data_IF_266056143263
#
_entry.id   IF_266056143263
#
_cell.length_a   1.000
_cell.length_b   1.000
_cell.length_c   1.000
_cell.angle_alpha   90.00
_cell.angle_beta   90.00
_cell.angle_gamma   90.00
#
_symmetry.space_group_name_H-M   'P 1'
#
loop_
_entity.id
_entity.type
_entity.pdbx_description
1 polymer ?
#
# COMPACT_ATOMS: atom_id res chain seq x y z
N UNK A 1 30.84 -151.69 -64.94
CA UNK A 1 31.25 -152.68 -66.12
C UNK A 1 31.76 -152.33 -67.34
N UNK A 2 32.76 -152.82 -67.47
CA UNK A 2 33.84 -152.50 -67.89
C UNK A 2 34.55 -150.97 -68.48
N UNK A 3 35.92 -150.91 -68.56
CA UNK A 3 37.03 -149.84 -68.77
C UNK A 3 37.67 -150.37 -70.04
N UNK A 4 37.37 -149.66 -71.23
CA UNK A 4 38.01 -150.17 -72.54
C UNK A 4 38.75 -149.02 -72.77
N UNK A 5 40.08 -148.88 -72.51
CA UNK A 5 40.87 -149.21 -73.36
C UNK A 5 41.01 -149.62 -75.07
N UNK A 6 41.27 -148.56 -75.75
CA UNK A 6 41.92 -148.84 -76.95
C UNK A 6 43.01 -147.58 -77.35
N UNK A 7 44.14 -147.74 -76.75
CA UNK A 7 45.31 -147.23 -77.76
C UNK A 7 45.54 -147.84 -78.79
N UNK A 8 44.96 -146.77 -79.91
CA UNK A 8 45.31 -146.70 -81.12
C UNK A 8 46.27 -146.06 -81.23
N UNK A 9 47.97 -146.71 -81.93
CA UNK A 9 48.92 -146.86 -82.02
C UNK A 9 48.81 -146.05 -83.31
N UNK A 10 49.01 -144.38 -83.34
CA UNK A 10 49.19 -143.59 -84.38
C UNK A 10 50.29 -143.62 -85.12
N UNK A 11 50.54 -144.67 -85.54
CA UNK A 11 51.64 -144.91 -86.61
C UNK A 11 51.64 -143.15 -87.18
N UNK A 12 52.59 -142.60 -86.88
CA UNK A 12 52.81 -141.06 -87.52
C UNK A 12 52.62 -141.61 -88.87
N UNK A 13 51.96 -141.34 -89.94
CA UNK A 13 52.33 -141.48 -90.90
C UNK A 13 52.83 -139.79 -91.39
N UNK A 14 53.90 -139.97 -91.81
CA UNK A 14 54.87 -138.81 -92.07
C UNK A 14 53.89 -138.26 -93.30
N UNK A 15 54.09 -136.75 -92.55
CA UNK A 15 52.91 -135.90 -93.05
C UNK A 15 53.62 -135.12 -94.27
N UNK A 16 54.85 -135.60 -94.79
CA UNK A 16 55.45 -135.12 -96.05
C UNK A 16 54.39 -135.22 -97.81
N UNK A 17 54.63 -134.75 -98.30
CA UNK A 17 54.23 -134.55 -99.69
C UNK A 17 55.48 -135.44 -100.44
N UNK A 18 55.96 -136.05 -101.27
CA UNK A 18 56.52 -136.08 -102.07
C UNK A 18 57.43 -135.14 -103.40
N UNK A 19 58.52 -134.42 -103.29
CA UNK A 19 59.30 -133.79 -104.07
C UNK A 19 59.24 -133.75 -105.64
N UNK A 20 58.54 -133.05 -106.57
CA UNK A 20 58.72 -133.58 -107.70
C UNK A 20 58.86 -132.47 -108.98
N UNK A 21 59.55 -132.26 -109.95
CA UNK A 21 60.85 -131.22 -110.75
C UNK A 21 59.68 -129.72 -111.34
N UNK A 22 58.31 -129.86 -111.07
CA UNK A 22 57.02 -128.85 -111.31
C UNK A 22 55.95 -129.05 -110.27
N UNK A 23 56.22 -129.21 -109.08
CA UNK A 23 55.26 -129.25 -108.41
C UNK A 23 54.60 -127.86 -107.27
N UNK A 24 53.90 -127.78 -106.58
CA UNK A 24 53.28 -126.67 -105.84
C UNK A 24 54.53 -126.35 -104.67
N UNK A 25 54.51 -125.36 -104.77
CA UNK A 25 55.74 -124.46 -103.77
C UNK A 25 55.40 -124.94 -102.28
N UNK A 26 56.71 -125.76 -101.60
CA UNK A 26 56.80 -126.65 -100.56
C UNK A 26 55.68 -125.69 -99.61
N UNK A 27 56.54 -124.30 -99.45
CA UNK A 27 56.34 -123.32 -98.79
C UNK A 27 54.68 -122.65 -98.22
N UNK A 28 53.98 -122.56 -99.74
CA UNK A 28 53.14 -122.16 -99.40
C UNK A 28 51.86 -123.51 -99.21
N UNK A 29 52.49 -124.77 -99.94
CA UNK A 29 51.52 -125.66 -99.23
C UNK A 29 51.52 -126.01 -97.10
N UNK A 30 52.61 -126.31 -97.08
CA UNK A 30 53.15 -126.18 -95.69
C UNK A 30 51.88 -125.14 -94.57
N UNK A 31 51.73 -123.91 -95.51
CA UNK A 31 51.28 -122.94 -94.94
C UNK A 31 50.26 -123.01 -94.86
N UNK A 32 49.16 -123.69 -95.83
CA UNK A 32 48.14 -123.78 -96.10
C UNK A 32 47.47 -125.26 -95.50
N UNK A 33 48.10 -126.17 -94.99
CA UNK A 33 48.40 -127.23 -94.30
C UNK A 33 48.17 -126.86 -92.59
N UNK A 34 48.76 -125.83 -92.29
CA UNK A 34 49.06 -125.00 -91.29
C UNK A 34 47.32 -124.56 -90.87
N UNK A 35 47.36 -123.46 -91.70
CA UNK A 35 46.03 -122.80 -91.67
C UNK A 35 44.83 -124.34 -91.72
N UNK A 36 44.29 -125.31 -92.60
CA UNK A 36 43.50 -126.59 -92.19
C UNK A 36 43.76 -127.06 -91.01
N UNK A 37 44.92 -127.33 -90.33
CA UNK A 37 45.06 -127.57 -89.01
C UNK A 37 44.28 -127.01 -87.75
N UNK A 38 44.80 -125.71 -88.07
CA UNK A 38 44.39 -124.52 -87.43
C UNK A 38 42.49 -124.23 -87.19
N UNK A 39 42.01 -124.54 -88.72
CA UNK A 39 40.83 -124.36 -88.61
C UNK A 39 40.12 -125.46 -88.18
N UNK A 40 40.89 -127.15 -88.55
CA UNK A 40 40.29 -128.35 -87.83
C UNK A 40 40.36 -128.16 -86.37
N UNK A 41 40.97 -127.60 -85.26
CA UNK A 41 41.25 -126.83 -84.47
C UNK A 41 40.21 -126.50 -83.72
N UNK A 42 40.01 -125.10 -84.69
CA UNK A 42 38.77 -124.68 -84.44
C UNK A 42 37.50 -124.96 -84.52
N UNK A 43 36.92 -125.90 -85.68
CA UNK A 43 36.11 -126.51 -85.56
C UNK A 43 36.33 -127.82 -84.39
N UNK A 44 37.06 -128.23 -84.34
CA UNK A 44 37.00 -128.89 -83.18
C UNK A 44 36.40 -128.46 -81.40
N UNK A 45 37.25 -127.28 -81.45
CA UNK A 45 36.50 -126.38 -80.38
C UNK A 45 35.17 -126.12 -80.09
N UNK A 46 34.93 -125.32 -81.31
CA UNK A 46 33.52 -125.32 -81.22
C UNK A 46 32.11 -126.29 -81.59
N UNK A 47 32.30 -127.14 -82.13
CA UNK A 47 31.85 -128.70 -82.12
C UNK A 47 31.54 -128.85 -80.36
N UNK A 48 32.73 -128.95 -79.67
CA UNK A 48 33.16 -129.26 -77.85
C UNK A 48 32.33 -128.27 -77.79
N UNK A 49 32.54 -126.89 -77.78
CA UNK A 49 31.62 -126.08 -76.62
C UNK A 49 29.75 -126.19 -77.39
N UNK A 50 29.75 -126.31 -78.27
CA UNK A 50 28.41 -126.36 -79.22
C UNK A 50 28.05 -128.00 -78.13
N UNK A 51 28.39 -129.06 -77.75
CA UNK A 51 28.14 -130.43 -77.08
C UNK A 51 28.08 -129.90 -75.38
N UNK A 52 29.04 -129.13 -75.66
CA UNK A 52 28.95 -128.39 -73.46
C UNK A 52 27.55 -127.81 -73.72
N UNK A 53 27.09 -126.83 -74.32
CA UNK A 53 26.08 -125.81 -73.98
C UNK A 53 24.95 -127.42 -74.54
N UNK A 54 25.00 -127.61 -75.39
CA UNK A 54 23.58 -128.72 -75.31
C UNK A 54 23.33 -129.71 -74.17
N UNK A 55 24.55 -129.73 -73.57
CA UNK A 55 24.54 -130.62 -72.72
C UNK A 55 24.68 -129.82 -71.32
N UNK A 56 24.51 -128.97 -70.88
CA UNK A 56 24.37 -127.76 -70.08
C UNK A 56 22.32 -127.35 -70.10
N UNK A 57 22.16 -127.40 -71.54
CA UNK A 57 20.68 -127.00 -71.60
C UNK A 57 19.79 -128.10 -71.55
N UNK A 58 20.51 -129.46 -71.58
CA UNK A 58 19.57 -130.84 -71.20
C UNK A 58 19.18 -130.41 -69.99
N UNK A 59 20.52 -130.30 -69.01
CA UNK A 59 20.48 -130.43 -67.41
C UNK A 59 19.56 -129.14 -67.14
N UNK A 60 19.71 -128.18 -67.33
CA UNK A 60 18.57 -127.38 -67.37
C UNK A 60 17.32 -127.47 -67.45
N UNK A 61 16.89 -127.92 -68.63
CA UNK A 61 15.86 -128.85 -69.18
C UNK A 61 15.31 -129.93 -68.05
N UNK A 62 15.80 -131.00 -67.87
CA UNK A 62 15.83 -131.53 -66.72
C UNK A 62 15.11 -130.84 -65.64
N UNK A 63 16.55 -129.83 -64.75
CA UNK A 63 15.69 -129.34 -63.48
C UNK A 63 14.55 -128.56 -63.50
N UNK A 64 13.95 -127.86 -64.69
CA UNK A 64 13.01 -127.37 -65.00
C UNK A 64 11.74 -128.17 -65.25
N UNK A 65 12.03 -129.56 -65.78
CA UNK A 65 10.80 -130.18 -65.80
C UNK A 65 10.72 -131.30 -64.48
N UNK A 66 11.59 -131.16 -63.32
CA UNK A 66 11.59 -131.87 -62.25
C UNK A 66 11.11 -130.69 -61.12
N UNK A 67 11.06 -129.25 -61.27
CA UNK A 67 10.62 -128.05 -61.14
C UNK A 67 8.98 -128.40 -60.67
N UNK A 68 8.74 -128.58 -62.40
CA UNK A 68 7.71 -128.41 -62.55
C UNK A 68 6.73 -129.24 -62.54
N UNK A 69 7.18 -130.78 -62.40
CA UNK A 69 6.59 -131.97 -61.68
C UNK A 69 6.47 -131.63 -60.21
N UNK A 70 7.29 -130.82 -59.28
CA UNK A 70 7.28 -131.27 -57.83
C UNK A 70 5.97 -129.90 -57.85
N UNK A 71 6.27 -128.93 -58.79
CA UNK A 71 5.21 -127.85 -57.95
C UNK A 71 3.63 -128.46 -58.89
N UNK A 72 3.25 -129.29 -60.01
CA UNK A 72 2.50 -129.95 -60.35
C UNK A 72 1.66 -131.04 -58.87
N UNK A 73 2.69 -131.81 -58.44
CA UNK A 73 2.51 -132.41 -57.80
C UNK A 73 2.04 -131.86 -56.75
N UNK A 74 2.29 -130.90 -56.34
CA UNK A 74 2.18 -129.60 -55.01
C UNK A 74 0.90 -129.36 -55.42
N UNK A 75 0.16 -128.43 -56.75
CA UNK A 75 -0.93 -128.22 -56.81
C UNK A 75 -1.93 -128.97 -56.58
N UNK A 76 -1.62 -130.03 -57.13
CA UNK A 76 -2.51 -131.67 -57.27
C UNK A 76 -2.89 -132.10 -55.62
N UNK A 77 -1.86 -131.57 -54.99
CA UNK A 77 -2.22 -131.99 -53.97
C UNK A 77 -2.82 -130.79 -53.03
N UNK A 78 -2.72 -129.80 -52.90
CA UNK A 78 -3.54 -128.23 -52.94
C UNK A 78 -4.72 -128.54 -52.91
N UNK A 79 -5.16 -128.77 -54.42
CA UNK A 79 -6.24 -129.19 -55.36
C UNK A 79 -7.49 -129.93 -54.84
N UNK A 80 -6.42 -131.60 -54.83
CA UNK A 80 -7.67 -132.32 -54.05
C UNK A 80 -8.36 -132.20 -52.72
N UNK A 81 -9.86 -132.23 -52.55
CA UNK A 81 -10.30 -132.39 -50.85
C UNK A 81 -9.03 -132.67 -49.96
N UNK A 82 -9.11 -132.41 -48.75
CA UNK A 82 -7.84 -132.95 -47.78
C UNK A 82 -8.44 -134.30 -47.28
N UNK A 83 -8.02 -135.07 -47.60
CA UNK A 83 -8.12 -136.75 -47.09
C UNK A 83 -7.09 -136.54 -46.20
N UNK A 84 -6.01 -136.21 -46.10
CA UNK A 84 -4.62 -136.17 -45.49
C UNK A 84 -4.22 -135.11 -44.34
N UNK A 85 -4.09 -134.99 -43.19
CA UNK A 85 -3.84 -134.61 -42.21
C UNK A 85 -2.46 -133.48 -42.28
N UNK A 86 -1.77 -134.31 -43.52
CA UNK A 86 -0.52 -133.18 -43.39
C UNK A 86 -0.80 -132.20 -45.08
N UNK A 87 -1.87 -132.26 -45.44
CA UNK A 87 -2.40 -131.44 -46.24
C UNK A 87 -2.99 -130.16 -45.87
N UNK A 88 -3.92 -130.89 -44.83
CA UNK A 88 -4.77 -129.69 -43.77
C UNK A 88 -3.46 -128.71 -43.14
N UNK A 89 -2.95 -129.40 -42.53
CA UNK A 89 -1.52 -128.72 -42.10
C UNK A 89 -0.90 -127.60 -43.14
N UNK A 90 -0.50 -127.82 -44.16
CA UNK A 90 0.02 -127.23 -44.94
C UNK A 90 -1.00 -126.39 -45.69
N UNK A 91 -2.15 -126.35 -46.07
CA UNK A 91 -2.90 -125.20 -46.24
C UNK A 91 -3.40 -124.00 -45.02
N UNK A 92 -3.29 -124.46 -43.90
CA UNK A 92 -3.25 -123.57 -42.55
C UNK A 92 -2.51 -123.03 -42.20
N UNK A 93 -1.09 -123.42 -43.01
CA UNK A 93 0.32 -122.59 -42.70
C UNK A 93 0.44 -121.75 -43.86
N UNK A 94 0.05 -121.55 -45.20
CA UNK A 94 -0.56 -120.59 -46.07
C UNK A 94 -1.73 -119.72 -45.74
N UNK A 95 -2.64 -120.01 -45.27
CA UNK A 95 -3.62 -119.21 -44.49
C UNK A 95 -3.36 -118.48 -43.89
N UNK A 96 -2.59 -118.94 -42.78
CA UNK A 96 -1.81 -118.12 -41.50
C UNK A 96 -0.76 -117.10 -42.00
N UNK A 97 -0.38 -117.53 -43.00
CA UNK A 97 0.95 -117.17 -43.50
C UNK A 97 0.22 -115.77 -44.28
N UNK A 98 -0.50 -115.73 -44.89
CA UNK A 98 -1.59 -114.69 -45.83
C UNK A 98 -2.14 -113.56 -44.95
N UNK A 99 -2.66 -114.27 -43.90
CA UNK A 99 -3.49 -113.46 -42.81
C UNK A 99 -2.41 -112.69 -42.23
N UNK A 100 -0.82 -112.94 -41.90
CA UNK A 100 -0.21 -112.16 -41.26
C UNK A 100 0.05 -111.20 -42.09
N UNK A 101 0.68 -111.56 -43.43
CA UNK A 101 1.03 -110.56 -44.35
C UNK A 101 -0.14 -109.85 -44.55
N UNK A 102 -1.59 -110.13 -44.26
CA UNK A 102 -2.54 -108.85 -44.85
C UNK A 102 -2.97 -108.19 -43.49
N UNK A 103 -2.14 -108.84 -42.45
CA UNK A 103 -2.21 -108.07 -40.84
C UNK A 103 -1.27 -107.07 -41.21
N UNK A 104 0.05 -107.36 -41.35
CA UNK A 104 0.78 -106.53 -41.84
C UNK A 104 0.63 -105.20 -42.87
N UNK A 105 0.35 -105.95 -43.93
CA UNK A 105 -0.52 -104.85 -44.41
C UNK A 105 -1.28 -103.67 -43.73
N UNK A 106 -2.51 -104.24 -43.57
CA UNK A 106 -3.24 -103.55 -42.58
C UNK A 106 -2.84 -102.49 -41.22
N UNK A 107 -1.27 -102.85 -40.85
CA UNK A 107 -1.09 -102.30 -39.66
C UNK A 107 -0.10 -101.24 -40.72
N UNK A 108 0.73 -101.26 -41.85
CA UNK A 108 1.58 -100.09 -42.42
C UNK A 108 0.26 -99.31 -43.03
N UNK A 109 -0.83 -99.58 -43.62
CA UNK A 109 -1.35 -98.80 -44.13
C UNK A 109 -2.37 -97.66 -43.12
N UNK A 110 -2.66 -98.30 -41.88
CA UNK A 110 -3.24 -97.52 -40.16
C UNK A 110 -1.81 -96.96 -39.70
N UNK A 111 -0.61 -96.94 -39.83
CA UNK A 111 0.48 -96.36 -39.76
C UNK A 111 0.95 -95.56 -40.65
N UNK A 112 0.62 -95.50 -41.96
CA UNK A 112 1.09 -94.39 -43.14
C UNK A 112 -0.41 -93.08 -43.09
N UNK A 113 -1.50 -93.50 -42.97
CA UNK A 113 -2.47 -92.69 -42.54
C UNK A 113 -2.64 -92.20 -41.40
N UNK A 114 -1.74 -92.58 -40.46
CA UNK A 114 -1.89 -92.22 -39.09
C UNK A 114 -0.91 -90.90 -38.96
N UNK A 115 0.46 -91.25 -39.77
CA UNK A 115 1.56 -90.53 -39.87
C UNK A 115 0.86 -89.41 -40.62
N UNK A 116 0.08 -89.80 -42.04
CA UNK A 116 -0.56 -88.65 -42.82
C UNK A 116 -1.29 -87.22 -42.16
N UNK A 117 -1.90 -87.87 -40.84
CA UNK A 117 -2.50 -86.85 -40.43
C UNK A 117 -2.28 -86.36 -39.26
N UNK A 118 -0.69 -86.96 -38.81
CA UNK A 118 -0.19 -86.03 -38.36
C UNK A 118 0.33 -84.92 -38.63
N UNK A 119 1.19 -85.18 -39.49
CA UNK A 119 1.67 -84.47 -40.39
C UNK A 119 1.53 -83.32 -40.74
N UNK A 120 -0.62 -83.73 -41.24
CA UNK A 120 -0.93 -82.22 -41.80
C UNK A 120 -1.50 -81.93 -40.73
N UNK A 121 -1.80 -82.51 -38.91
CA UNK A 121 -2.18 -81.48 -38.22
C UNK A 121 -0.72 -80.40 -37.50
N UNK A 122 0.13 -81.16 -37.78
CA UNK A 122 1.57 -80.10 -37.36
C UNK A 122 1.24 -79.39 -38.19
N UNK A 123 1.54 -79.69 -39.56
CA UNK A 123 1.35 -78.37 -40.37
C UNK A 123 0.61 -77.46 -40.44
N UNK A 124 -0.54 -77.81 -40.18
CA UNK A 124 -1.40 -76.52 -39.90
C UNK A 124 -1.78 -76.30 -38.16
N UNK A 125 -1.25 -76.97 -37.52
CA UNK A 125 -0.76 -75.84 -36.20
C UNK A 125 0.57 -75.00 -36.50
N UNK A 126 1.60 -75.48 -37.48
CA UNK A 126 2.86 -74.60 -37.63
C UNK A 126 1.98 -73.41 -38.46
N UNK A 127 1.32 -73.14 -39.30
CA UNK A 127 0.64 -72.28 -40.14
C UNK A 127 -0.01 -71.42 -38.69
N UNK A 128 -0.71 -71.79 -38.44
CA UNK A 128 -1.65 -71.25 -37.43
C UNK A 128 -0.97 -70.45 -36.29
N UNK A 129 0.51 -71.15 -35.65
CA UNK A 129 1.27 -70.10 -34.74
C UNK A 129 1.85 -69.02 -35.31
N UNK A 130 2.28 -69.39 -36.72
CA UNK A 130 2.78 -68.35 -37.24
C UNK A 130 1.86 -67.25 -37.88
N UNK A 131 0.59 -67.72 -37.87
CA UNK A 131 -0.48 -66.47 -38.12
C UNK A 131 -0.68 -65.62 -36.92
N UNK A 132 -0.43 -65.94 -35.35
CA UNK A 132 -0.33 -65.75 -34.18
C UNK A 132 0.88 -65.18 -33.76
N UNK A 133 1.75 -65.38 -33.75
CA UNK A 133 3.27 -64.97 -34.11
C UNK A 133 3.05 -63.29 -34.51
N UNK A 134 3.04 -63.53 -35.76
CA UNK A 134 2.58 -62.03 -36.61
C UNK A 134 1.49 -61.17 -35.99
N UNK A 135 0.16 -61.68 -36.19
CA UNK A 135 -0.69 -60.86 -35.18
C UNK A 135 -0.27 -60.39 -33.79
N UNK A 136 0.46 -61.19 -33.32
CA UNK A 136 0.75 -60.56 -31.66
C UNK A 136 1.98 -59.71 -32.25
N UNK A 137 2.99 -59.62 -32.88
CA UNK A 137 3.82 -58.77 -33.50
C UNK A 137 3.48 -57.47 -34.15
N UNK A 138 2.39 -57.35 -34.94
CA UNK A 138 1.70 -56.43 -35.15
C UNK A 138 0.65 -55.46 -34.21
N UNK A 139 0.40 -56.30 -32.96
CA UNK A 139 -0.37 -55.78 -32.27
C UNK A 139 0.71 -54.63 -30.93
N UNK A 140 1.86 -55.93 -30.92
CA UNK A 140 2.95 -54.98 -30.03
C UNK A 140 3.77 -53.86 -30.88
N UNK A 141 3.60 -53.71 -32.02
CA UNK A 141 3.87 -52.65 -33.11
C UNK A 141 2.95 -51.41 -32.92
N UNK A 142 1.72 -51.92 -33.36
CA UNK A 142 0.48 -51.08 -32.93
C UNK A 142 0.73 -50.08 -31.89
N UNK A 143 0.70 -51.64 -30.48
CA UNK A 143 1.01 -50.52 -29.03
C UNK A 143 2.11 -49.44 -29.05
N UNK A 144 3.51 -49.70 -29.78
CA UNK A 144 4.18 -48.87 -29.73
C UNK A 144 3.95 -47.55 -30.30
N UNK A 145 3.53 -47.93 -31.16
CA UNK A 145 3.30 -46.68 -32.10
C UNK A 145 2.26 -45.53 -31.48
N UNK A 146 1.43 -46.27 -31.01
CA UNK A 146 0.07 -45.00 -30.12
C UNK A 146 0.67 -44.73 -28.78
N UNK A 147 1.50 -45.39 -28.10
CA UNK A 147 2.26 -45.15 -26.84
C UNK A 147 3.16 -44.10 -27.47
N UNK A 148 4.18 -44.04 -28.69
CA UNK A 148 5.06 -43.25 -28.96
C UNK A 148 4.20 -41.85 -29.46
N UNK A 149 3.13 -41.88 -30.16
CA UNK A 149 2.55 -40.86 -30.74
C UNK A 149 1.94 -40.15 -29.36
N UNK A 150 1.36 -40.72 -28.60
CA UNK A 150 0.78 -39.95 -27.31
C UNK A 150 1.56 -39.62 -26.13
N UNK A 151 2.69 -39.95 -26.33
CA UNK A 151 3.96 -39.35 -25.57
C UNK A 151 4.19 -38.49 -26.23
N UNK A 152 4.85 -37.89 -28.00
CA UNK A 152 4.93 -37.27 -28.45
C UNK A 152 3.99 -35.85 -28.12
N UNK A 153 2.40 -36.45 -28.42
CA UNK A 153 1.27 -35.33 -27.83
C UNK A 153 1.61 -35.06 -26.97
N UNK A 154 2.12 -35.33 -25.60
CA UNK A 154 1.67 -34.85 -24.01
C UNK A 154 3.12 -34.27 -23.93
N UNK A 155 4.44 -34.60 -24.77
CA UNK A 155 5.14 -33.21 -24.74
C UNK A 155 4.85 -32.07 -25.47
N UNK A 156 4.24 -32.41 -26.78
CA UNK A 156 3.80 -31.14 -27.24
C UNK A 156 3.06 -30.41 -26.35
N UNK A 157 2.24 -30.82 -26.18
CA UNK A 157 1.19 -30.15 -25.24
C UNK A 157 1.85 -29.55 -23.84
N UNK A 158 2.67 -30.12 -23.42
CA UNK A 158 3.57 -29.59 -21.81
C UNK A 158 4.10 -28.81 -22.58
N UNK A 159 4.94 -28.80 -23.63
CA UNK A 159 6.01 -27.42 -24.18
C UNK A 159 4.87 -26.53 -24.51
N UNK A 160 4.14 -26.52 -24.98
CA UNK A 160 3.11 -25.36 -25.24
C UNK A 160 2.48 -24.52 -23.65
N UNK A 161 2.12 -25.84 -22.87
CA UNK A 161 1.23 -24.93 -21.90
C UNK A 161 2.87 -23.94 -20.80
N UNK A 162 3.73 -24.37 -21.25
CA UNK A 162 4.90 -24.23 -20.34
C UNK A 162 5.27 -23.07 -21.16
N UNK A 163 5.62 -22.79 -22.42
CA UNK A 163 5.76 -21.36 -22.88
C UNK A 163 4.16 -20.49 -22.84
N UNK A 164 2.87 -20.97 -22.68
CA UNK A 164 1.83 -20.26 -22.47
C UNK A 164 2.49 -19.55 -20.70
N UNK A 165 2.18 -20.06 -20.00
CA UNK A 165 2.68 -19.94 -18.98
C UNK A 165 4.36 -18.90 -18.43
N UNK A 166 4.80 -18.90 -19.38
CA UNK A 166 6.09 -18.53 -19.57
C UNK A 166 5.65 -16.89 -20.10
N UNK A 167 5.10 -16.79 -20.89
CA UNK A 167 4.43 -15.52 -21.55
C UNK A 167 3.63 -14.88 -20.76
N UNK A 168 2.84 -15.65 -20.01
CA UNK A 168 1.44 -15.20 -19.22
C UNK A 168 2.24 -14.69 -17.68
N UNK A 169 3.12 -15.21 -17.62
CA UNK A 169 4.23 -14.87 -15.95
C UNK A 169 4.86 -13.23 -16.38
N UNK A 170 5.71 -13.21 -18.08
CA UNK A 170 6.27 -12.27 -18.45
C UNK A 170 5.43 -10.89 -18.59
N UNK A 171 4.46 -11.30 -19.01
CA UNK A 171 3.39 -10.41 -19.30
C UNK A 171 2.79 -9.61 -18.44
N UNK A 172 2.78 -10.44 -16.88
CA UNK A 172 1.79 -10.04 -15.76
C UNK A 172 3.55 -9.16 -15.26
N UNK A 173 4.46 -9.65 -14.78
CA UNK A 173 5.65 -9.31 -14.61
C UNK A 173 5.40 -7.30 -15.23
N UNK A 174 5.52 -7.52 -16.61
CA UNK A 174 5.52 -6.52 -16.97
C UNK A 174 4.58 -5.31 -16.81
N UNK A 175 3.73 -5.82 -16.49
CA UNK A 175 2.03 -5.01 -16.06
C UNK A 175 2.46 -4.54 -14.55
N UNK A 176 2.99 -5.38 -13.76
CA UNK A 176 3.47 -4.89 -12.50
C UNK A 176 4.35 -4.24 -12.47
N UNK A 177 5.62 -3.98 -12.96
CA UNK A 177 6.53 -2.98 -13.35
C UNK A 177 5.90 -1.74 -14.12
N UNK A 178 5.16 -1.71 -14.73
CA UNK A 178 4.54 -0.76 -15.34
C UNK A 178 3.16 0.13 -14.65
N UNK A 179 2.61 -0.68 -13.86
CA UNK A 179 1.93 -0.10 -12.51
C UNK A 179 2.38 0.23 -11.35
N UNK A 180 3.63 -0.20 -10.96
CA UNK A 180 4.03 0.47 -9.70
C UNK A 180 4.98 1.70 -10.32
N UNK A 181 5.46 1.55 -11.35
CA UNK A 181 6.12 3.09 -11.88
C UNK A 181 4.70 4.31 -12.25
N UNK A 182 3.36 3.15 -12.71
CA UNK A 182 2.75 4.97 -12.84
C UNK A 182 2.07 4.96 -11.11
N UNK A 183 2.55 3.99 -10.12
CA UNK A 183 2.28 4.35 -8.95
C UNK A 183 3.17 5.19 -8.46
N UNK A 184 4.49 5.40 -8.76
CA UNK A 184 5.52 6.21 -7.87
C UNK A 184 5.42 7.22 -9.19
N UNK A 185 4.78 7.44 -10.22
CA UNK A 185 4.56 9.03 -10.76
C UNK A 185 3.55 9.81 -10.17
N UNK A 186 2.72 8.77 -10.08
CA UNK A 186 1.53 9.80 -9.22
C UNK A 186 1.56 9.64 -7.84
N UNK A 187 2.51 9.48 -7.13
CA UNK A 187 2.89 9.56 -5.67
C UNK A 187 3.85 11.01 -5.79
N UNK A 188 4.89 10.98 -6.56
CA UNK A 188 5.63 12.12 -6.78
C UNK A 188 4.86 13.41 -7.39
N UNK A 189 3.92 13.28 -8.17
CA UNK A 189 3.23 14.52 -8.68
C UNK A 189 2.25 15.10 -7.66
N UNK A 190 1.57 13.98 -6.96
CA UNK A 190 1.17 14.15 -5.90
C UNK A 190 1.62 15.35 -4.93
N UNK A 191 2.97 14.44 -4.17
CA UNK A 191 3.94 15.63 -3.79
C UNK A 191 4.36 16.92 -4.00
N UNK A 192 4.53 16.93 -5.12
CA UNK A 192 4.93 18.05 -6.04
C UNK A 192 3.30 19.16 -5.81
N UNK A 193 2.39 18.39 -5.96
CA UNK A 193 1.10 19.22 -6.04
C UNK A 193 0.90 19.91 -4.63
N UNK A 194 0.91 18.87 -3.30
CA UNK A 194 0.89 19.14 -2.10
C UNK A 194 1.92 20.20 -1.93
N UNK A 195 2.76 19.85 -1.86
CA UNK A 195 4.24 20.80 -1.79
C UNK A 195 3.80 22.45 -1.84
N UNK A 196 3.50 22.36 -3.87
CA UNK A 196 3.30 23.56 -4.19
C UNK A 196 2.06 24.03 -3.31
N UNK A 197 0.97 23.61 -2.97
CA UNK A 197 -0.34 24.16 -2.69
C UNK A 197 -0.14 24.83 -0.93
N UNK A 198 0.94 23.66 -0.36
CA UNK A 198 1.61 24.00 1.10
C UNK A 198 2.02 25.60 0.80
N UNK A 199 2.99 25.37 -0.20
CA UNK A 199 3.60 27.01 0.08
C UNK A 199 3.04 28.24 -0.27
N UNK A 200 1.81 28.43 -1.22
CA UNK A 200 0.63 28.77 -1.57
C UNK A 200 0.10 29.09 -0.41
N UNK A 201 -0.74 28.02 0.53
CA UNK A 201 -1.27 28.58 1.93
C UNK A 201 -0.21 29.34 2.51
N UNK A 202 1.09 28.63 2.62
CA UNK A 202 1.56 29.53 3.52
C UNK A 202 2.50 30.99 3.08
N UNK A 203 2.45 31.48 1.64
CA UNK A 203 2.81 32.59 1.26
C UNK A 203 1.57 32.96 1.66
N UNK A 204 0.07 32.75 1.16
CA UNK A 204 -1.16 33.59 1.72
C UNK A 204 -1.46 33.91 3.16
N UNK A 205 -0.66 32.49 3.87
CA UNK A 205 -1.04 33.19 5.33
C UNK A 205 0.16 34.37 5.83
N UNK A 206 1.41 34.76 5.37
CA UNK A 206 2.31 35.42 5.79
C UNK A 206 2.34 36.40 5.16
N UNK A 207 1.28 36.38 3.65
CA UNK A 207 0.45 38.13 3.05
C UNK A 207 -0.41 38.55 4.41
N UNK A 208 -1.20 37.72 4.56
CA UNK A 208 -2.35 38.19 5.21
C UNK A 208 -1.74 38.87 7.25
N UNK A 209 -0.79 37.48 7.46
CA UNK A 209 0.15 38.50 8.94
C UNK A 209 1.09 39.56 8.28
N UNK A 210 1.00 40.29 6.99
CA UNK A 210 1.96 41.12 6.91
C UNK A 210 1.25 42.24 6.56
N UNK A 211 0.19 42.05 6.09
CA UNK A 211 -0.58 42.92 5.75
C UNK A 211 -1.51 43.63 7.45
N UNK A 212 -1.87 42.39 8.20
CA UNK A 212 -2.47 42.71 9.15
C UNK A 212 -1.48 43.18 10.59
N UNK A 213 -0.26 43.24 10.43
CA UNK A 213 0.91 43.75 11.43
C UNK A 213 1.03 45.00 10.80
N UNK A 214 1.07 45.29 9.24
CA UNK A 214 1.21 46.56 8.65
C UNK A 214 0.06 47.16 8.98
N UNK A 215 -1.23 47.25 8.77
CA UNK A 215 -2.16 47.91 9.26
C UNK A 215 -2.27 48.26 11.21
N UNK A 216 -2.13 47.00 11.92
CA UNK A 216 -1.79 47.38 13.05
C UNK A 216 -0.62 48.54 13.49
N UNK A 217 0.24 48.27 12.84
CA UNK A 217 1.84 49.32 12.94
C UNK A 217 1.14 50.45 12.67
N UNK A 218 -0.16 50.88 11.79
CA UNK A 218 -0.17 51.71 10.92
C UNK A 218 -1.64 52.48 12.22
N UNK A 219 -2.08 52.36 12.33
CA UNK A 219 -3.30 52.08 14.04
C UNK A 219 -2.69 52.71 14.58
N UNK A 220 -1.64 52.19 15.28
CA UNK A 220 -1.07 52.41 16.47
C UNK A 220 -0.19 53.57 16.32
N UNK A 221 0.71 54.58 14.90
CA UNK A 221 1.40 55.01 14.31
C UNK A 221 0.24 55.98 14.73
N UNK A 222 -0.69 56.14 13.65
CA UNK A 222 -2.12 57.11 13.71
C UNK A 222 -2.37 57.15 15.37
N UNK A 223 -3.17 56.54 16.35
CA UNK A 223 -2.84 56.87 17.69
C UNK A 223 -1.92 57.50 18.17
N UNK A 224 -1.39 56.81 18.18
CA UNK A 224 0.76 57.92 18.79
C UNK A 224 0.29 59.52 18.44
N UNK A 225 0.32 59.27 17.06
CA UNK A 225 0.28 60.72 16.34
C UNK A 225 -1.04 61.68 17.06
N UNK A 226 -2.04 61.24 16.80
CA UNK A 226 -3.63 61.65 17.80
C UNK A 226 -3.24 61.82 19.29
N UNK A 227 -2.51 61.07 19.95
CA UNK A 227 -2.20 61.34 21.07
C UNK A 227 -1.04 62.58 21.62
N UNK A 228 -0.06 62.46 20.88
CA UNK A 228 0.58 63.77 20.72
C UNK A 228 0.08 64.81 20.60
N UNK A 229 -0.65 64.70 19.24
CA UNK A 229 -1.39 66.06 19.33
C UNK A 229 -2.38 66.83 20.20
N UNK A 230 -3.03 66.10 20.93
CA UNK A 230 -3.83 65.51 22.16
C UNK A 230 -3.31 66.12 23.05
N UNK A 231 -1.90 66.02 23.62
CA UNK A 231 -0.75 66.16 24.80
C UNK A 231 -0.52 67.60 24.42
N UNK A 232 -0.09 67.61 22.60
CA UNK A 232 0.44 69.11 22.45
C UNK A 232 -0.75 70.29 23.14
N UNK A 233 -1.63 69.99 22.15
CA UNK A 233 -2.98 70.60 22.60
C UNK A 233 -3.46 71.08 24.22
N UNK A 234 -3.42 69.76 24.58
CA UNK A 234 -3.54 70.20 26.58
C UNK A 234 -2.10 71.11 27.14
N UNK A 235 -1.16 70.92 26.93
CA UNK A 235 -0.04 70.98 26.68
C UNK A 235 -0.20 72.92 26.51
N UNK A 236 -0.49 73.25 25.43
CA UNK A 236 -0.70 74.58 24.80
C UNK A 236 -1.76 75.04 25.77
N UNK A 237 -2.88 74.68 26.15
CA UNK A 237 -4.02 75.17 26.92
C UNK A 237 -3.19 75.27 28.57
N UNK A 238 -2.72 74.36 28.69
CA UNK A 238 -2.21 74.13 30.24
C UNK A 238 -0.83 75.71 30.10
N UNK A 239 0.02 75.86 29.08
CA UNK A 239 0.62 77.06 29.08
C UNK A 239 -0.36 78.20 29.02
N UNK A 240 -1.18 78.56 28.01
CA UNK A 240 -1.95 79.41 28.05
C UNK A 240 -2.92 79.64 29.56
N UNK A 241 -3.50 78.40 30.13
CA UNK A 241 -4.12 79.30 31.43
C UNK A 241 -3.55 79.33 32.32
N UNK A 242 -1.94 78.63 32.33
CA UNK A 242 -1.35 79.04 33.66
C UNK A 242 -0.48 80.55 32.86
N UNK A 243 -0.24 81.12 32.06
CA UNK A 243 0.27 81.90 31.75
C UNK A 243 -1.35 83.17 31.67
N UNK A 244 -2.49 82.70 31.97
CA UNK A 244 -3.50 83.98 32.16
C UNK A 244 -3.59 83.65 33.42
N UNK A 245 -3.06 82.85 34.09
CA UNK A 245 -3.51 82.41 36.03
C UNK A 245 -2.30 83.58 36.54
N UNK A 246 -1.57 83.53 36.02
CA UNK A 246 -0.20 84.25 36.18
C UNK A 246 -0.43 85.33 35.50
N UNK A 247 -1.12 86.18 34.54
CA UNK A 247 -1.33 87.00 34.23
C UNK A 247 -2.78 88.06 35.97
N UNK A 248 -3.43 87.12 36.06
CA UNK A 248 -4.47 87.28 37.03
C UNK A 248 -3.93 87.79 38.47
N UNK A 249 -2.91 86.84 38.46
CA UNK A 249 -2.32 86.81 39.91
C UNK A 249 -1.17 88.23 39.78
N UNK A 250 -0.58 88.72 38.87
CA UNK A 250 0.38 89.63 38.68
C UNK A 250 -0.64 90.99 38.64
N UNK A 251 -1.90 90.94 38.17
CA UNK A 251 -2.96 92.19 37.69
C UNK A 251 -3.33 92.15 39.32
N UNK A 252 -3.56 91.16 39.77
CA UNK A 252 -4.37 91.05 41.68
C UNK A 252 -3.07 91.68 42.41
N UNK A 253 -2.15 91.37 42.70
CA UNK A 253 -0.52 91.95 43.12
C UNK A 253 -0.85 93.20 42.81
N UNK A 254 -1.00 93.95 41.67
CA UNK A 254 -0.12 95.32 41.08
C UNK A 254 -1.79 95.92 41.93
N UNK A 255 -2.78 95.53 41.71
CA UNK A 255 -3.86 95.94 42.29
C UNK A 255 -3.71 96.07 43.74
N UNK A 256 -3.64 95.00 44.31
CA UNK A 256 -3.42 95.29 46.29
C UNK A 256 -2.28 96.08 46.29
N UNK A 257 -0.70 95.97 45.11
CA UNK A 257 0.65 97.31 45.78
C UNK A 257 -0.32 98.45 45.42
N UNK A 258 -1.01 98.76 44.77
CA UNK A 258 -1.99 100.20 44.18
C UNK A 258 -2.80 100.34 45.75
N UNK A 259 -3.22 99.50 46.21
CA UNK A 259 -4.41 100.10 47.13
C UNK A 259 -3.66 99.91 48.42
N UNK A 260 -2.67 99.08 48.88
CA UNK A 260 -1.24 99.43 49.87
C UNK A 260 -0.55 100.77 50.02
N UNK A 261 -0.37 101.05 48.34
CA UNK A 261 0.00 102.43 48.33
C UNK A 261 -0.43 103.50 48.31
N UNK A 262 -1.75 103.50 48.08
CA UNK A 262 -2.91 104.57 48.33
C UNK A 262 -2.95 104.72 49.79
N UNK A 263 -3.10 103.52 50.34
CA UNK A 263 -3.36 103.87 51.66
C UNK A 263 -2.18 104.48 52.73
N UNK A 264 -1.46 103.73 51.82
CA UNK A 264 0.12 104.49 52.87
C UNK A 264 0.34 105.75 52.68
N UNK A 265 -0.21 106.33 51.05
CA UNK A 265 -0.04 108.03 50.82
C UNK A 265 -1.75 108.54 51.89
N UNK A 266 -2.28 108.13 51.81
CA UNK A 266 -3.54 108.40 52.33
C UNK A 266 -3.49 108.67 54.45
N UNK A 267 -2.63 107.52 54.91
CA UNK A 267 -2.08 107.79 56.31
C UNK A 267 -0.72 108.54 56.58
N UNK A 268 -0.12 108.54 55.04
CA UNK A 268 0.80 109.70 55.31
C UNK A 268 0.69 110.95 55.44
N UNK A 269 -0.42 111.52 54.47
CA UNK A 269 -0.93 112.35 54.15
C UNK A 269 -1.83 113.22 56.00
N UNK A 270 -2.57 111.85 56.33
CA UNK A 270 -3.17 112.15 57.59
C UNK A 270 -1.96 112.54 58.95
N UNK A 271 -1.07 111.93 59.24
CA UNK A 271 -0.06 111.92 59.56
C UNK A 271 0.66 113.52 59.60
N UNK A 272 1.00 114.11 58.06
CA UNK A 272 1.26 115.28 57.72
C UNK A 272 0.39 116.49 58.55
N UNK A 273 -0.84 116.09 58.02
CA UNK A 273 -2.02 116.96 58.56
C UNK A 273 -2.46 117.45 60.38
N UNK A 274 -1.79 116.45 60.59
CA UNK A 274 -1.73 115.83 62.30
C UNK A 274 -0.41 116.84 63.00
N UNK A 275 0.79 116.90 62.46
CA UNK A 275 1.67 117.27 62.53
C UNK A 275 2.27 118.59 62.09
N UNK A 276 1.08 119.63 61.18
CA UNK A 276 0.88 120.61 60.91
C UNK A 276 0.07 121.28 62.36
N UNK A 277 -1.41 120.96 62.25
CA UNK A 277 -1.91 120.94 63.42
C UNK A 277 -1.50 120.85 64.55
N UNK A 278 -0.37 119.97 65.14
CA UNK A 278 0.32 120.47 66.44
C UNK A 278 1.04 121.18 66.16
N UNK A 279 1.85 121.48 64.86
CA UNK A 279 2.46 122.84 64.85
C UNK A 279 1.94 124.13 64.51
N UNK A 280 0.74 124.25 64.27
CA UNK A 280 0.03 125.26 64.61
C UNK A 280 -0.21 125.55 65.94
N UNK A 281 -0.76 124.83 66.58
CA UNK A 281 -0.85 125.06 68.23
C UNK A 281 0.00 125.46 69.05
N UNK A 282 1.11 124.75 68.62
CA UNK A 282 2.35 125.17 69.70
C UNK A 282 2.48 126.44 68.74
N UNK A 283 2.74 127.06 67.39
CA UNK A 283 2.83 128.42 67.51
C UNK A 283 2.01 129.13 67.82
N UNK A 284 0.68 129.12 67.77
CA UNK A 284 -0.33 129.97 68.48
C UNK A 284 -0.09 130.42 70.21
N UNK A 285 0.45 128.89 70.75
CA UNK A 285 0.43 129.18 72.32
C UNK A 285 1.82 129.65 72.87
N UNK A 286 2.72 130.09 71.77
CA UNK A 286 4.24 130.47 71.74
C UNK A 286 3.93 131.93 71.49
N UNK A 287 3.09 132.44 70.61
CA UNK A 287 2.10 133.91 70.39
C UNK A 287 1.87 134.35 71.71
N UNK A 288 1.10 133.56 72.21
CA UNK A 288 -0.09 133.92 73.55
C UNK A 288 1.32 133.99 74.87
N UNK A 289 1.85 133.12 74.61
CA UNK A 289 2.79 133.65 75.97
C UNK A 289 4.03 134.41 75.10
N UNK A 290 4.21 135.16 74.44
CA UNK A 290 5.10 136.33 74.03
C UNK A 290 4.20 137.41 74.39
N UNK A 291 2.74 137.65 73.95
CA UNK A 291 2.04 138.71 74.38
C UNK A 291 1.78 138.92 75.73
N UNK A 292 1.69 137.90 77.03
CA UNK A 292 1.77 138.06 78.30
C UNK A 292 2.63 138.35 78.73
N UNK A 293 3.66 138.37 78.30
CA UNK A 293 5.34 138.67 78.37
C UNK A 293 5.74 139.89 78.29
N UNK A 294 5.39 140.62 76.75
CA UNK A 294 5.49 141.75 76.76
C UNK A 294 4.74 142.75 77.50
N UNK A 295 3.17 142.27 78.19
CA UNK A 295 2.13 142.89 79.00
C UNK A 295 3.04 143.52 79.71
N UNK A 296 3.78 142.20 80.79
CA UNK A 296 4.04 142.01 82.18
C UNK A 296 5.60 143.13 82.00
N UNK A 297 6.37 143.06 81.12
CA UNK A 297 7.56 144.44 81.10
C UNK A 297 7.01 145.88 81.11
N UNK A 298 5.88 145.67 80.22
CA UNK A 298 4.99 147.32 80.51
C UNK A 298 5.15 147.65 81.18
N UNK A 299 4.06 147.19 82.56
CA UNK A 299 3.57 147.36 83.61
C UNK A 299 4.87 147.47 84.60
N UNK A 300 6.28 146.64 84.57
CA UNK A 300 7.07 146.99 85.12
C UNK A 300 7.52 148.24 84.91
N UNK A 301 7.92 148.33 83.37
CA UNK A 301 8.24 149.82 83.41
C UNK A 301 7.52 151.00 83.66
N UNK A 302 6.46 150.72 83.87
CA UNK A 302 5.13 152.09 84.62
C UNK A 302 5.87 152.18 85.66
N UNK A 303 6.06 151.39 86.29
CA UNK A 303 6.12 151.12 88.44
C UNK A 303 8.03 151.81 88.35
N UNK A 304 8.42 151.91 87.34
CA UNK A 304 9.89 152.35 87.64
C UNK A 304 9.78 153.32 86.99
N UNK A 305 8.85 154.36 86.59
CA UNK A 305 9.11 155.45 86.26
C UNK A 305 8.44 156.16 87.09
N UNK A 306 7.14 155.80 87.88
CA UNK A 306 6.96 156.38 89.44
C UNK A 306 8.22 156.48 90.64
N UNK A 307 8.30 155.53 90.94
CA UNK A 307 9.20 155.32 91.84
C UNK A 307 10.49 156.39 91.60
N UNK A 308 10.85 156.40 90.07
CA UNK A 308 12.26 157.27 89.91
C UNK A 308 11.32 158.86 89.79
N UNK A 309 10.67 159.05 90.23
CA UNK A 309 10.04 160.56 90.27
C UNK A 309 9.68 160.86 91.45
N UNK A 310 9.34 160.33 92.82
CA UNK A 310 9.19 160.41 94.05
C UNK A 310 10.92 160.23 94.10
N UNK A 311 11.42 159.61 94.25
CA UNK A 311 13.21 159.82 94.42
C UNK A 311 13.81 161.27 94.32
N UNK A 312 13.15 161.53 93.25
CA UNK A 312 14.01 163.36 92.92
C UNK A 312 12.96 164.26 93.53
N UNK A 313 11.91 164.11 94.41
CA UNK A 313 11.41 165.00 95.18
C UNK A 313 11.95 165.11 96.18
N UNK A 314 12.10 164.19 96.97
CA UNK A 314 12.86 163.53 98.52
C UNK A 314 14.44 163.99 98.20
N UNK A 315 15.05 164.37 97.18
CA UNK A 315 16.80 164.24 97.15
C UNK A 315 16.81 166.24 97.38
N UNK A 316 15.48 166.81 96.62
CA UNK A 316 15.79 168.23 96.39
C UNK A 316 15.55 168.83 97.70
N UNK A 317 16.58 168.88 98.31
CA UNK A 317 16.50 170.07 99.07
C UNK A 317 15.92 170.53 100.56
N UNK A 318 16.33 169.11 100.85
CA UNK A 318 16.65 168.70 101.99
C UNK A 318 18.27 168.86 102.04
N UNK A 319 18.74 170.40 101.70
CA UNK A 319 19.73 170.73 101.09
C UNK A 319 19.99 172.17 101.35
N UNK A 320 19.33 172.73 101.55
CA UNK A 320 19.00 174.50 102.57
C UNK A 320 19.10 174.53 103.97
N UNK A 321 18.54 173.80 104.89
CA UNK A 321 18.25 173.66 106.24
C UNK A 321 19.29 172.46 106.62
N UNK A 322 20.94 172.25 106.71
CA UNK A 322 21.17 171.59 107.94
C UNK A 322 23.28 172.14 107.68
N UNK A 323 23.13 173.62 107.91
CA UNK A 323 24.40 173.68 108.11
C UNK A 323 23.84 173.53 109.91
N UNK A 324 24.18 173.30 111.13
CA UNK A 324 24.48 172.85 112.87
C UNK A 324 24.24 171.37 112.73
N UNK A 325 25.79 170.70 112.78
CA UNK A 325 27.02 170.44 113.00
C UNK A 325 26.46 169.83 114.62
N UNK A 326 27.54 168.69 115.24
CA UNK A 326 26.70 167.41 114.35
C UNK A 326 26.50 166.24 115.54
N UNK A 327 26.85 164.85 115.26
CA UNK A 327 27.63 163.89 116.17
C UNK A 327 26.74 162.55 117.01
N UNK A 328 26.85 161.33 116.23
CA UNK A 328 26.85 160.37 117.76
C UNK A 328 25.67 159.67 117.89
N UNK A 329 25.68 158.46 117.11
CA UNK A 329 25.09 157.12 117.19
C UNK A 329 25.10 156.30 118.64
N UNK A 330 24.29 155.19 118.50
CA UNK A 330 24.06 154.27 117.71
C UNK A 330 23.06 153.26 118.39
N UNK A 331 22.81 151.98 117.78
CA UNK A 331 21.79 151.08 118.27
C UNK A 331 20.36 151.52 118.71
N UNK A 332 19.36 150.25 118.64
CA UNK A 332 18.77 149.09 119.01
C UNK A 332 17.56 148.47 117.78
N UNK A 333 17.78 147.08 117.63
CA UNK A 333 16.82 146.20 117.78
C UNK A 333 15.50 146.20 116.70
N UNK A 334 14.99 144.60 116.13
CA UNK A 334 14.89 143.74 116.50
C UNK A 334 14.24 142.78 115.40
N UNK A 335 14.84 141.53 115.51
CA UNK A 335 14.72 140.17 115.54
C UNK A 335 13.69 139.51 114.41
N UNK A 336 14.52 138.51 113.61
CA UNK A 336 13.72 137.71 112.53
C UNK A 336 13.22 136.53 113.53
N UNK A 337 12.98 135.25 113.10
CA UNK A 337 12.80 134.87 112.15
C UNK A 337 11.56 134.00 110.96
N UNK A 338 11.24 133.73 109.62
CA UNK A 338 11.35 132.62 108.99
C UNK A 338 10.54 131.84 108.93
N UNK A 339 10.62 130.20 107.87
CA UNK A 339 10.39 130.44 106.17
C UNK A 339 9.52 129.60 105.50
N UNK A 340 9.37 129.57 104.68
CA UNK A 340 8.99 128.72 103.82
C UNK A 340 9.16 127.41 103.72
N UNK A 341 8.19 126.58 103.25
CA UNK A 341 8.30 126.10 101.94
C UNK A 341 7.28 125.63 101.17
N UNK A 342 6.69 126.04 99.87
CA UNK A 342 5.69 125.06 99.08
C UNK A 342 4.09 125.03 99.30
N UNK A 343 4.21 125.99 98.70
CA UNK A 343 2.16 125.29 97.72
C UNK A 343 2.31 125.97 95.99
N UNK A 344 1.97 125.00 95.22
CA UNK A 344 0.58 125.30 94.81
C UNK A 344 0.33 124.15 94.02
N UNK A 345 -0.92 123.03 94.80
CA UNK A 345 -1.77 122.88 93.81
C UNK A 345 -3.14 123.73 92.80
N UNK A 346 -4.08 123.35 92.57
CA UNK A 346 -5.24 122.81 92.79
C UNK A 346 -6.00 122.55 91.51
N UNK A 347 -6.64 121.30 91.49
CA UNK A 347 -7.86 121.33 91.09
C UNK A 347 -8.83 120.61 90.00
N UNK A 348 -8.76 119.11 90.88
CA UNK A 348 -9.44 117.95 90.86
C UNK A 348 -10.57 118.82 91.41
N UNK A 349 -11.48 118.35 91.39
CA UNK A 349 -12.27 116.90 90.85
C UNK A 349 -13.76 117.32 91.15
N UNK A 350 -14.52 116.46 90.44
CA UNK A 350 -15.98 116.05 90.59
C UNK A 350 -17.28 117.07 89.42
N UNK A 351 -17.92 116.29 88.98
CA UNK A 351 -19.80 116.20 89.30
C UNK A 351 -20.41 115.73 87.70
N UNK A 352 -20.53 115.03 86.78
CA UNK A 352 -21.53 114.78 85.59
C UNK A 352 -21.53 115.49 84.67
N UNK A 353 -22.03 115.00 83.70
CA UNK A 353 -22.59 113.23 83.60
C UNK A 353 -22.07 112.59 82.21
N UNK A 354 -22.95 111.51 82.07
CA UNK A 354 -22.80 110.70 81.06
C UNK A 354 -23.64 110.64 79.96
N UNK A 355 -23.50 110.00 78.46
CA UNK A 355 -23.50 109.23 78.54
C UNK A 355 -22.73 108.13 76.72
N UNK A 356 -22.78 106.66 77.02
CA UNK A 356 -22.39 105.83 75.53
C UNK A 356 -21.32 105.81 75.14
N UNK A 357 -20.68 104.16 75.51
CA UNK A 357 -19.54 103.40 74.89
C UNK A 357 -20.17 101.79 75.19
N UNK A 358 -19.73 101.12 74.65
CA UNK A 358 -19.23 100.15 73.00
C UNK A 358 -19.87 98.94 73.01
N UNK A 359 -20.03 98.37 72.25
CA UNK A 359 -20.38 96.99 71.75
C UNK A 359 -19.19 96.06 71.80
N UNK A 360 -19.39 94.58 71.56
CA UNK A 360 -18.62 93.47 71.34
C UNK A 360 -18.43 92.85 72.29
N UNK A 361 -18.25 91.16 72.34
CA UNK A 361 -17.84 90.46 70.86
C UNK A 361 -18.83 88.97 70.78
N UNK A 362 -18.60 88.38 69.53
CA UNK A 362 -18.98 87.20 69.44
C UNK A 362 -19.69 86.24 68.78
N UNK A 363 -19.56 85.65 67.66
CA UNK A 363 -19.46 84.20 67.12
C UNK A 363 -20.41 84.34 65.77
N UNK A 364 -20.16 84.14 64.54
CA UNK A 364 -21.28 83.14 63.46
C UNK A 364 -20.77 81.59 63.34
N UNK A 365 -21.81 81.02 63.47
CA UNK A 365 -21.37 79.33 62.74
C UNK A 365 -23.07 78.79 62.71
N UNK A 366 -23.56 78.32 61.49
CA UNK A 366 -24.74 77.86 60.89
C UNK A 366 -23.95 76.74 60.14
N UNK A 367 -25.02 75.26 60.78
CA UNK A 367 -25.05 74.06 60.40
C UNK A 367 -26.24 73.33 60.30
N UNK A 368 -26.10 72.23 59.09
CA UNK A 368 -27.29 71.14 59.42
C UNK A 368 -28.15 71.22 57.94
N UNK A 369 -28.68 70.86 57.15
CA UNK A 369 -28.55 69.14 56.79
C UNK A 369 -28.84 67.92 57.50
N UNK A 370 -30.00 67.68 56.95
CA UNK A 370 -31.24 66.04 57.35
C UNK A 370 -31.97 66.04 56.00
N UNK A 371 -32.64 64.87 55.59
CA UNK A 371 -32.92 63.35 56.54
C UNK A 371 -32.56 62.17 55.63
N UNK A 372 -31.90 61.37 55.52
CA UNK A 372 -32.27 59.74 55.75
C UNK A 372 -31.98 59.36 53.97
N UNK A 373 -32.56 57.35 54.49
CA UNK A 373 -31.71 56.48 54.62
C UNK A 373 -31.60 55.42 54.23
N UNK A 374 -30.30 54.23 54.24
CA UNK A 374 -30.11 53.05 53.99
C UNK A 374 -31.05 51.73 53.02
N UNK A 375 -30.16 50.59 53.38
CA UNK A 375 -29.11 50.02 52.20
C UNK A 375 -29.28 48.36 52.05
N UNK A 376 -28.70 48.14 51.01
CA UNK A 376 -28.18 46.58 51.63
C UNK A 376 -28.90 45.40 50.50
N UNK A 377 -27.66 44.50 50.14
CA UNK A 377 -28.04 43.43 49.26
C UNK A 377 -28.67 42.19 49.07
N UNK A 378 -29.08 41.37 48.54
CA UNK A 378 -29.63 40.21 48.36
C UNK A 378 -29.71 38.98 46.62
N UNK A 379 -28.63 38.36 46.94
CA UNK A 379 -28.64 37.12 45.70
C UNK A 379 -30.56 36.93 45.57
N UNK A 380 -30.67 36.13 44.51
CA UNK A 380 -31.56 34.94 43.72
C UNK A 380 -31.05 33.37 44.06
N UNK A 381 -32.45 33.02 44.65
CA UNK A 381 -32.71 31.27 44.47
C UNK A 381 -33.93 31.49 44.34
N UNK A 382 -34.29 30.43 43.49
CA UNK A 382 -35.75 28.98 43.54
C UNK A 382 -36.86 29.40 42.51
N UNK A 383 -37.17 28.72 41.84
CA UNK A 383 -37.81 27.63 41.46
C UNK A 383 -39.38 28.10 40.86
N UNK A 384 -39.89 27.36 39.75
CA UNK A 384 -40.99 26.20 40.25
C UNK A 384 -41.73 26.67 39.04
N UNK A 385 -42.03 25.71 37.73
CA UNK A 385 -43.40 25.28 37.62
C UNK A 385 -44.00 25.10 36.31
N UNK A 386 -44.22 24.63 35.24
CA UNK A 386 -44.49 24.53 33.95
C UNK A 386 -46.31 23.68 34.49
N UNK A 387 -47.33 23.86 33.27
CA UNK A 387 -46.80 23.37 31.84
C UNK A 387 -47.97 23.53 30.76
N UNK A 388 -48.05 23.01 29.91
CA UNK A 388 -48.91 22.53 28.79
C UNK A 388 -48.44 22.14 27.34
N UNK A 389 -48.39 21.26 26.84
CA UNK A 389 -48.76 20.57 25.22
C UNK A 389 -49.82 20.48 24.58
N UNK A 390 -49.77 20.45 23.25
CA UNK A 390 -49.51 19.14 22.41
C UNK A 390 -49.53 19.46 21.09
N UNK A 391 -48.08 18.79 20.65
CA UNK A 391 -48.26 17.45 19.60
C UNK A 391 -48.02 18.58 18.08
N UNK A 392 -47.00 17.97 17.29
CA UNK A 392 -46.86 16.64 16.26
C UNK A 392 -45.56 16.56 15.58
N UNK A 393 -45.05 15.24 15.63
CA UNK A 393 -44.00 14.26 14.65
C UNK A 393 -44.15 14.51 13.05
N UNK A 394 -43.57 13.68 12.45
CA UNK A 394 -42.04 13.02 12.20
C UNK A 394 -41.12 13.66 11.70
N UNK A 395 -39.63 13.29 11.94
CA UNK A 395 -38.99 12.22 10.84
C UNK A 395 -37.93 12.21 11.28
N UNK A 396 -36.66 11.20 11.33
CA UNK A 396 -35.62 10.84 11.73
C UNK A 396 -34.92 11.18 10.26
N UNK A 397 -33.23 11.08 9.91
CA UNK A 397 -32.35 9.88 10.11
C UNK A 397 -31.29 9.90 10.80
N UNK A 398 -30.77 8.78 12.17
CA UNK A 398 -29.53 8.08 12.43
C UNK A 398 -29.16 7.25 11.40
N UNK A 399 -27.71 8.14 11.24
CA UNK A 399 -26.54 6.95 10.77
C UNK A 399 -26.79 5.33 10.59
N UNK A 400 -26.11 4.78 9.49
CA UNK A 400 -25.73 3.77 9.42
C UNK A 400 -24.02 3.64 9.16
N UNK A 401 -23.75 3.11 9.63
CA UNK A 401 -22.26 2.27 9.03
C UNK A 401 -21.74 1.33 7.60
N UNK A 402 -21.52 1.64 6.83
CA UNK A 402 -21.07 1.24 5.29
C UNK A 402 -21.13 -0.58 5.55
N UNK A 403 -21.81 -1.34 4.97
CA UNK A 403 -21.44 -2.80 4.83
C UNK A 403 -20.13 -3.21 3.42
N UNK A 404 -19.11 -3.52 3.32
CA UNK A 404 -18.66 -4.24 2.36
C UNK A 404 -19.37 -5.05 1.66
N UNK A 405 -19.27 -5.14 0.24
CA UNK A 405 -20.09 -6.02 -0.85
C UNK A 405 -19.15 -7.11 -1.01
N UNK A 406 -19.12 -8.70 -0.32
CA UNK A 406 -18.75 -10.20 -0.69
C UNK A 406 -19.67 -10.15 -2.38
N UNK A 407 -18.14 -11.30 -3.21
CA UNK A 407 -18.90 -11.56 -4.54
C UNK A 407 -19.62 -12.69 -3.86
N UNK A 408 -20.49 -13.33 -4.64
CA UNK A 408 -21.44 -14.65 -4.96
C UNK A 408 -20.01 -15.51 -5.62
N UNK A 409 -19.61 -16.87 -4.94
CA UNK A 409 -18.96 -17.98 -5.66
C UNK A 409 -19.65 -19.12 -5.54
N UNK A 410 -20.14 -19.58 -6.31
CA UNK A 410 -20.75 -21.04 -6.59
C UNK A 410 -19.83 -21.78 -6.48
N UNK A 411 -19.92 -23.32 -5.68
CA UNK A 411 -19.28 -23.88 -5.27
C UNK A 411 -20.14 -25.45 -5.93
N UNK A 412 -19.45 -26.21 -6.23
CA UNK A 412 -20.29 -27.53 -6.93
C UNK A 412 -20.58 -28.46 -5.71
N UNK A 413 -21.48 -29.31 -5.57
CA UNK A 413 -21.72 -30.71 -4.69
C UNK A 413 -20.90 -31.81 -4.97
N UNK A 414 -19.94 -32.38 -3.71
CA UNK A 414 -19.71 -33.48 -3.71
C UNK A 414 -20.57 -34.72 -3.69
N UNK A 415 -20.07 -36.01 -4.68
CA UNK A 415 -20.33 -37.44 -4.44
C UNK A 415 -19.80 -37.72 -4.17
N UNK A 416 -19.94 -38.73 -2.47
CA UNK A 416 -19.67 -39.58 -1.78
C UNK A 416 -20.57 -41.43 -2.36
N UNK A 417 -19.52 -42.09 -2.47
CA UNK A 417 -19.76 -43.70 -2.84
C UNK A 417 -20.58 -44.50 -1.46
N UNK A 418 -21.73 -45.78 -1.71
CA UNK A 418 -22.04 -45.97 -1.05
C UNK A 418 -21.07 -47.60 -1.41
N UNK A 419 -20.97 -47.96 -0.56
CA UNK A 419 -20.82 -49.23 0.30
C UNK A 419 -21.36 -50.54 -0.44
N UNK A 420 -20.57 -51.46 -0.19
CA UNK A 420 -21.27 -53.12 -0.29
C UNK A 420 -21.61 -53.74 0.82
N UNK A 421 -22.50 -54.45 -0.01
CA UNK A 421 -22.72 -55.72 1.36
C UNK A 421 -23.66 -56.39 0.32
N UNK A 422 -22.92 -57.46 0.52
CA UNK A 422 -23.24 -59.24 -0.04
C UNK A 422 -24.84 -59.83 0.26
N UNK A 423 -25.70 -60.24 -0.25
CA UNK A 423 -26.37 -61.17 0.05
C UNK A 423 -27.14 -62.49 -1.04
N UNK A 424 -26.42 -63.43 -1.26
CA UNK A 424 -27.03 -64.73 -1.74
C UNK A 424 -28.20 -64.64 -2.25
N UNK A 425 -28.28 -65.09 -4.03
CA UNK A 425 -29.25 -66.63 -4.25
C UNK A 425 -28.95 -66.56 -5.67
N UNK A 426 -28.34 -68.22 -6.10
CA UNK A 426 -28.51 -68.63 -7.43
C UNK A 426 -30.07 -68.98 -7.93
N UNK A 427 -30.01 -69.55 -8.86
CA UNK A 427 -29.20 -69.20 -10.29
C UNK A 427 -31.48 -69.38 -11.24
N UNK A 428 -31.08 -68.61 -12.55
CA UNK A 428 -31.76 -69.15 -13.70
C UNK A 428 -31.50 -69.32 -15.04
N UNK A 429 -31.62 -70.15 -16.09
CA UNK A 429 -31.22 -70.24 -17.25
C UNK A 429 -31.05 -69.16 -18.43
N UNK A 430 -30.52 -69.23 -19.17
CA UNK A 430 -30.67 -68.48 -20.45
C UNK A 430 -31.61 -68.52 -21.48
N UNK A 431 -32.36 -67.12 -21.91
CA UNK A 431 -33.42 -67.55 -23.33
C UNK A 431 -32.53 -67.26 -24.57
N UNK A 432 -32.30 -67.69 -25.36
CA UNK A 432 -31.84 -67.42 -26.73
C UNK A 432 -33.04 -66.59 -27.94
N UNK A 433 -31.66 -65.32 -28.24
CA UNK A 433 -32.26 -64.86 -29.32
C UNK A 433 -31.01 -64.55 -30.01
N UNK A 434 -30.63 -65.35 -30.91
CA UNK A 434 -30.48 -64.97 -32.69
C UNK A 434 -29.96 -63.76 -32.92
N UNK A 435 -28.66 -64.31 -33.78
CA UNK A 435 -27.89 -63.25 -34.62
C UNK A 435 -28.70 -62.66 -35.96
N UNK A 436 -28.42 -61.85 -36.52
CA UNK A 436 -28.12 -61.77 -38.24
C UNK A 436 -27.26 -60.32 -38.03
N UNK A 437 -26.13 -59.94 -38.99
CA UNK A 437 -24.90 -59.44 -39.21
C UNK A 437 -25.20 -58.03 -39.88
N UNK A 438 -24.14 -57.43 -39.86
CA UNK A 438 -23.87 -55.99 -40.39
C UNK A 438 -22.77 -56.23 -42.17
N UNK A 439 -22.71 -55.22 -42.46
CA UNK A 439 -21.85 -54.33 -43.66
C UNK A 439 -22.27 -55.01 -45.28
N UNK A 440 -21.98 -54.31 -46.07
CA UNK A 440 -20.59 -52.81 -46.18
C UNK A 440 -20.94 -51.58 -46.92
N UNK A 441 -19.59 -50.37 -46.39
CA UNK A 441 -19.77 -49.56 -47.27
C UNK A 441 -20.67 -48.42 -49.11
N UNK A 442 -20.08 -47.29 -48.44
CA UNK A 442 -19.34 -46.10 -49.30
C UNK A 442 -19.95 -45.97 -51.24
N UNK A 443 -19.45 -44.93 -51.81
CA UNK A 443 -18.65 -44.04 -51.04
C UNK A 443 -18.97 -42.40 -51.26
N UNK A 444 -18.13 -41.65 -51.25
CA UNK A 444 -18.42 -40.15 -50.95
C UNK A 444 -17.21 -39.32 -52.42
N UNK A 445 -18.40 -37.81 -52.66
CA UNK A 445 -16.81 -37.08 -52.96
C UNK A 445 -17.85 -35.68 -53.29
N UNK A 446 -17.21 -33.88 -53.60
CA UNK A 446 -17.38 -32.94 -52.45
C UNK A 446 -17.66 -31.62 -52.84
N UNK A 447 -17.97 -30.80 -52.82
CA UNK A 447 -17.65 -29.20 -52.82
C UNK A 447 -18.24 -28.34 -51.71
N UNK A 448 -17.20 -27.65 -51.37
CA UNK A 448 -16.53 -26.80 -51.49
C UNK A 448 -16.91 -25.25 -51.18
N UNK A 449 -17.02 -24.51 -50.05
CA UNK A 449 -16.73 -22.75 -49.96
C UNK A 449 -17.85 -22.08 -49.53
N UNK A 450 -17.46 -21.17 -48.37
CA UNK A 450 -18.42 -19.96 -47.97
C UNK A 450 -18.61 -18.70 -49.08
N UNK A 451 -18.92 -17.70 -48.94
CA UNK A 451 -19.51 -16.67 -47.69
C UNK A 451 -20.78 -16.28 -47.70
N UNK A 452 -21.08 -15.24 -46.59
CA UNK A 452 -21.81 -14.21 -46.05
C UNK A 452 -22.85 -13.95 -46.83
N UNK A 453 -24.23 -13.14 -46.44
CA UNK A 453 -24.62 -11.79 -46.26
C UNK A 453 -25.88 -11.44 -45.25
N UNK A 454 -26.50 -10.47 -44.88
CA UNK A 454 -27.58 -10.01 -43.88
C UNK A 454 -28.79 -9.48 -44.63
N UNK A 455 -29.93 -9.20 -43.88
CA UNK A 455 -30.08 -7.94 -44.40
C UNK A 455 -30.96 -7.27 -43.15
N UNK A 456 -30.32 -6.10 -42.85
CA UNK A 456 -31.39 -5.45 -42.19
C UNK A 456 -32.23 -4.49 -42.76
N UNK A 457 -33.50 -4.40 -42.11
CA UNK A 457 -34.93 -3.41 -42.39
C UNK A 457 -36.01 -3.71 -42.66
N UNK A 458 -36.72 -3.36 -41.87
CA UNK A 458 -37.47 -2.78 -42.06
C UNK A 458 -38.42 -2.06 -40.89
N UNK A 459 -38.48 -0.93 -40.56
CA UNK A 459 -38.89 0.41 -40.22
C UNK A 459 -39.90 0.78 -40.58
N UNK A 460 -41.52 0.80 -39.62
CA UNK A 460 -42.04 1.82 -39.72
C UNK A 460 -43.16 1.88 -38.32
N UNK A 461 -43.56 2.82 -37.77
CA UNK A 461 -43.94 3.43 -36.90
C UNK A 461 -45.24 3.91 -36.50
N UNK A 462 -46.22 3.97 -36.03
CA UNK A 462 -47.64 4.48 -36.32
C UNK A 462 -47.70 5.65 -35.82
N UNK A 463 -48.28 6.61 -36.67
CA UNK A 463 -48.93 7.79 -36.02
C UNK A 463 -50.01 8.50 -36.61
N UNK A 464 -51.32 8.29 -35.93
CA UNK A 464 -52.37 8.63 -36.68
C UNK A 464 -52.90 10.21 -37.10
N UNK A 465 -53.85 9.89 -38.23
CA UNK A 465 -54.86 11.09 -38.54
C UNK A 465 -54.41 12.15 -38.33
N UNK A 466 -55.22 13.16 -39.78
CA UNK A 466 -55.70 13.70 -39.66
C UNK A 466 -56.65 13.91 -41.22
N UNK A 467 -58.39 14.12 -41.09
CA UNK A 467 -59.02 14.63 -41.86
C UNK A 467 -59.34 13.12 -42.58
#
# INVERSE_FOLDING_TARGET
>A
MGPLADDRDLVPLGSGFDIVKRGYDRAQVEDHLERLDSDLRLLAADRDAAVSQTSDLARQLEAARSEMSELRNQVERLSLPPTTLEGLSERLQRMLRLAQDEANEIKARAEAEGGHIRAKAEADAGVLRQRYEKLIAELDERRAAMEAEHKGVLETARNEAEKIVSEAEAAARKIAEESEQRRVTVEEDFEIAMAARRAEAMATLATQEATSKGEADRRVREAAEEAARVRAAIAQEQTTSKAEAERRVREATEEANRRRHDSITEATARIQEATEESNRRVREATEEANRRTAAATQRVEQLRTLRNRLSHQLHNVRTALQEVVPLLDPIEEEKPPAPASAPAPASAEGGAPAPAQPAQPGQAARAQAAPAPKPSQTQPAAAAKSPAAPQSTPAQPAQAQPAQPQPAQAQPTPAQPVGAQAKTAAPNKPAAAQTAPAQPAAPAKPAAASPVDGPTAKITRPQPAKK
#
